data_IF_899907673039
#
_entry.id   IF_899907673039
#
_cell.length_a   1.000
_cell.length_b   1.000
_cell.length_c   1.000
_cell.angle_alpha   90.00
_cell.angle_beta   90.00
_cell.angle_gamma   90.00
#
_symmetry.space_group_name_H-M   'P 1'
#
loop_
_entity.id
_entity.type
_entity.pdbx_description
1 polymer ?
#
# COMPACT_ATOMS: atom_id res chain seq x y z
N UNK A 1 74.90 -19.88 -11.21
CA UNK A 1 75.43 -19.83 -9.36
C UNK A 1 74.12 -20.45 -8.67
N UNK A 2 74.58 -21.22 -7.98
CA UNK A 2 73.43 -22.55 -7.65
C UNK A 2 72.57 -22.88 -6.75
N UNK A 3 71.35 -23.81 -7.32
CA UNK A 3 69.99 -23.98 -6.91
C UNK A 3 70.54 -24.31 -5.06
N UNK A 4 69.61 -24.53 -4.42
CA UNK A 4 69.25 -25.18 -3.03
C UNK A 4 67.90 -25.36 -2.82
N UNK A 5 67.23 -26.56 -3.35
CA UNK A 5 66.69 -27.58 -2.68
C UNK A 5 65.81 -27.72 -0.96
N UNK A 6 64.76 -27.34 -1.31
CA UNK A 6 63.50 -27.70 -0.01
C UNK A 6 64.01 -28.58 0.81
N UNK A 7 63.96 -27.93 2.00
CA UNK A 7 64.32 -28.71 3.18
C UNK A 7 62.87 -28.96 4.24
N UNK A 8 62.10 -30.06 4.23
CA UNK A 8 61.37 -30.97 4.63
C UNK A 8 61.57 -30.39 6.27
N UNK A 9 60.68 -30.17 7.29
CA UNK A 9 60.91 -29.88 8.37
C UNK A 9 59.84 -30.87 9.22
N UNK A 10 60.57 -31.46 10.12
CA UNK A 10 59.35 -32.36 10.82
C UNK A 10 58.42 -32.01 11.68
N UNK A 11 57.29 -32.66 11.36
CA UNK A 11 56.46 -32.34 12.09
C UNK A 11 55.80 -32.05 13.76
N UNK A 12 57.23 -32.29 14.51
CA UNK A 12 57.29 -32.20 15.84
C UNK A 12 57.82 -30.82 16.16
N UNK A 13 57.91 -29.85 14.99
CA UNK A 13 58.33 -28.39 15.03
C UNK A 13 57.53 -27.62 15.02
N UNK A 14 56.07 -28.15 15.06
CA UNK A 14 54.91 -27.07 14.37
C UNK A 14 53.76 -27.15 15.46
N UNK A 15 54.40 -27.89 16.75
CA UNK A 15 53.32 -27.67 17.49
C UNK A 15 53.66 -26.97 18.56
N UNK A 16 54.90 -25.87 18.92
CA UNK A 16 54.86 -24.78 19.99
C UNK A 16 54.58 -23.12 19.90
N UNK A 17 53.73 -22.73 18.20
CA UNK A 17 53.30 -21.82 17.52
C UNK A 17 52.16 -21.74 17.91
N UNK A 18 51.37 -22.36 18.61
CA UNK A 18 49.74 -22.52 18.78
C UNK A 18 49.09 -22.28 19.94
N UNK A 19 49.63 -21.41 20.91
CA UNK A 19 48.75 -20.60 21.66
C UNK A 19 48.64 -19.29 22.02
N UNK A 20 48.08 -18.66 22.02
CA UNK A 20 47.36 -17.31 21.67
C UNK A 20 47.78 -16.57 23.45
N UNK A 21 47.83 -15.58 23.58
CA UNK A 21 48.04 -14.91 24.85
C UNK A 21 46.81 -14.66 25.35
N UNK A 22 46.42 -14.73 26.90
CA UNK A 22 45.24 -14.61 27.06
C UNK A 22 45.28 -12.65 27.26
N UNK A 23 44.42 -12.56 26.20
CA UNK A 23 44.35 -10.92 26.02
C UNK A 23 42.69 -10.82 26.70
N UNK A 24 42.70 -9.42 26.95
CA UNK A 24 41.24 -9.22 27.71
C UNK A 24 39.95 -8.86 26.72
N UNK A 25 38.91 -9.20 27.07
CA UNK A 25 38.01 -9.07 26.16
C UNK A 25 37.59 -7.98 25.44
N UNK A 26 37.65 -7.98 24.07
CA UNK A 26 37.19 -7.01 23.07
C UNK A 26 36.15 -6.17 24.02
N UNK A 27 36.29 -5.47 24.50
CA UNK A 27 35.56 -3.67 24.63
C UNK A 27 34.44 -3.32 23.67
N UNK A 28 33.31 -3.90 23.23
CA UNK A 28 32.08 -3.55 22.66
C UNK A 28 32.79 -2.23 21.59
N UNK A 29 33.00 -2.36 20.28
CA UNK A 29 33.72 -0.98 19.65
C UNK A 29 32.27 -0.81 19.11
N UNK A 30 32.22 1.12 19.94
CA UNK A 30 31.33 2.00 19.43
C UNK A 30 31.03 2.15 18.15
N UNK A 31 29.53 1.99 18.12
CA UNK A 31 29.76 2.20 16.45
C UNK A 31 29.99 3.54 15.83
N UNK A 32 31.46 3.36 14.95
CA UNK A 32 31.77 4.39 14.16
C UNK A 32 31.28 5.52 13.76
N UNK A 33 30.88 6.97 13.73
CA UNK A 33 30.43 8.17 13.56
C UNK A 33 29.29 8.21 12.44
N UNK A 34 30.38 7.36 11.19
CA UNK A 34 29.39 6.93 9.94
C UNK A 34 28.38 5.91 10.03
N UNK A 35 28.40 5.08 11.08
CA UNK A 35 27.56 3.89 10.66
C UNK A 35 25.91 3.73 11.51
N UNK A 36 25.82 5.19 12.79
CA UNK A 36 25.14 6.05 13.28
C UNK A 36 24.18 6.52 12.62
N UNK A 37 25.21 7.63 11.63
CA UNK A 37 24.53 8.39 10.62
C UNK A 37 23.96 8.09 9.79
N UNK A 38 24.56 6.76 9.40
CA UNK A 38 23.76 5.87 8.01
C UNK A 38 22.77 5.34 8.81
N UNK A 39 22.41 4.85 10.01
CA UNK A 39 21.15 4.09 10.71
C UNK A 39 20.40 5.33 10.64
N UNK A 40 20.53 6.65 10.95
CA UNK A 40 19.66 8.03 11.80
C UNK A 40 18.75 8.56 10.04
N UNK A 41 19.82 8.26 9.09
CA UNK A 41 19.28 8.38 7.20
C UNK A 41 18.56 7.54 7.22
N UNK A 42 18.80 6.02 7.09
CA UNK A 42 17.98 4.64 6.86
C UNK A 42 16.45 4.69 7.69
N UNK A 43 16.80 5.27 9.12
CA UNK A 43 15.62 5.40 9.73
C UNK A 43 14.53 6.47 9.31
N UNK A 44 14.89 7.75 9.00
CA UNK A 44 14.24 9.02 7.83
C UNK A 44 14.11 8.60 7.02
N UNK A 45 14.55 7.83 5.97
CA UNK A 45 13.98 7.30 4.79
C UNK A 45 12.69 6.48 4.72
N UNK A 46 13.09 5.20 6.40
CA UNK A 46 11.46 4.37 6.75
C UNK A 46 10.36 4.86 6.62
N UNK A 47 10.58 6.22 7.66
CA UNK A 47 9.33 6.95 8.11
C UNK A 47 8.95 7.54 6.95
N UNK A 48 9.47 7.97 5.86
CA UNK A 48 9.56 8.75 4.66
C UNK A 48 8.27 8.25 3.71
N UNK A 49 8.97 6.52 3.80
CA UNK A 49 8.12 5.49 3.02
C UNK A 49 6.78 5.08 3.61
N UNK A 50 6.93 4.61 5.39
CA UNK A 50 5.54 4.35 5.62
C UNK A 50 4.83 5.31 5.68
N UNK A 51 5.31 6.55 5.91
CA UNK A 51 4.50 7.44 5.42
C UNK A 51 3.00 7.80 4.17
N UNK A 52 3.88 7.85 3.50
CA UNK A 52 3.30 8.00 2.09
C UNK A 52 2.96 6.80 1.61
N UNK A 53 2.82 5.11 2.03
CA UNK A 53 2.63 3.84 1.56
C UNK A 53 1.18 4.43 1.79
N UNK A 54 1.12 4.42 3.61
CA UNK A 54 -0.27 4.11 4.47
C UNK A 54 -1.41 5.10 3.51
N UNK A 55 -1.28 6.51 3.71
CA UNK A 55 -2.25 7.66 2.84
C UNK A 55 -2.32 6.84 1.33
N UNK A 56 -1.20 6.89 0.81
CA UNK A 56 -1.84 6.01 -0.67
C UNK A 56 -2.84 4.89 -0.11
N UNK A 57 -2.38 4.33 -0.11
CA UNK A 57 -3.32 3.05 0.79
C UNK A 57 -4.77 3.31 1.25
N UNK A 58 -4.79 4.40 1.86
CA UNK A 58 -6.50 4.99 2.83
C UNK A 58 -7.04 5.86 1.53
N UNK A 59 -5.78 6.50 0.89
CA UNK A 59 -6.81 7.61 -0.16
C UNK A 59 -7.31 6.49 -1.43
N UNK A 60 -7.42 5.56 -1.68
CA UNK A 60 -8.10 4.66 -2.42
C UNK A 60 -8.17 3.42 -2.67
N UNK A 61 -9.70 3.63 -1.68
CA UNK A 61 -10.71 2.18 -2.29
C UNK A 61 -11.50 2.16 -3.30
N UNK A 62 -11.39 1.44 -4.43
CA UNK A 62 -12.33 0.98 -5.57
C UNK A 62 -11.96 2.06 -6.88
N UNK A 63 -12.49 1.34 -8.16
CA UNK A 63 -11.93 1.84 -9.52
C UNK A 63 -13.17 2.20 -9.79
N UNK A 64 -13.03 3.16 -10.76
CA UNK A 64 -14.31 4.16 -11.13
C UNK A 64 -15.81 3.09 -11.89
N UNK A 65 -14.98 2.30 -11.70
CA UNK A 65 -16.40 0.85 -12.75
C UNK A 65 -17.39 0.59 -11.57
N UNK A 66 -16.91 0.13 -10.24
CA UNK A 66 -17.72 -0.44 -9.52
C UNK A 66 -17.95 0.17 -8.11
N UNK A 67 -17.91 1.50 -7.84
CA UNK A 67 -18.29 2.42 -6.80
C UNK A 67 -19.40 2.87 -7.04
N UNK A 68 -20.55 2.18 -6.07
CA UNK A 68 -21.80 2.59 -6.06
C UNK A 68 -22.41 4.32 -5.24
N UNK A 69 -21.09 4.78 -5.20
CA UNK A 69 -21.00 6.32 -5.02
C UNK A 69 -20.31 7.15 -5.55
N UNK A 70 -21.36 8.07 -6.76
CA UNK A 70 -20.68 8.96 -7.40
C UNK A 70 -20.41 10.12 -6.48
N UNK A 71 -20.74 10.27 -5.55
CA UNK A 71 -19.90 11.83 -4.84
C UNK A 71 -18.77 11.12 -4.06
N UNK A 72 -18.18 10.03 -4.17
CA UNK A 72 -16.84 9.69 -4.24
C UNK A 72 -16.18 9.31 -5.84
N UNK A 73 -16.45 9.75 -6.51
CA UNK A 73 -15.80 10.16 -7.73
C UNK A 73 -15.10 11.15 -8.04
N UNK A 74 -15.52 11.99 -7.35
CA UNK A 74 -14.35 13.30 -6.90
C UNK A 74 -12.72 12.74 -6.74
N UNK A 75 -12.61 11.43 -6.24
CA UNK A 75 -10.85 10.77 -6.33
C UNK A 75 -10.10 10.76 -7.45
N UNK A 76 -10.58 10.66 -8.79
CA UNK A 76 -10.00 10.48 -10.13
C UNK A 76 -8.95 11.76 -10.47
N UNK A 77 -9.45 12.89 -9.55
CA UNK A 77 -8.61 13.91 -10.04
C UNK A 77 -8.04 14.18 -9.08
N UNK A 78 -8.03 13.58 -7.79
CA UNK A 78 -6.82 13.31 -6.49
C UNK A 78 -6.31 12.86 -6.61
N UNK A 79 -6.67 11.19 -7.45
CA UNK A 79 -5.36 9.99 -8.09
C UNK A 79 -4.28 10.85 -8.53
N UNK A 80 -4.79 11.22 -10.10
CA UNK A 80 -4.14 11.75 -10.89
C UNK A 80 -3.00 12.51 -10.50
N UNK A 81 -3.15 13.47 -9.64
CA UNK A 81 -3.09 14.80 -9.15
C UNK A 81 -1.69 13.76 -7.73
N UNK A 82 -1.94 12.59 -7.19
CA UNK A 82 -1.44 11.77 -6.27
C UNK A 82 -0.43 11.00 -6.79
N UNK A 83 -0.45 10.54 -8.22
CA UNK A 83 -0.10 9.89 -8.92
C UNK A 83 1.91 11.01 -9.82
N UNK A 84 0.91 12.04 -9.97
CA UNK A 84 2.02 13.21 -10.52
C UNK A 84 3.03 13.32 -9.89
N UNK A 85 2.56 14.10 -7.83
CA UNK A 85 3.14 14.32 -6.90
C UNK A 85 4.63 12.93 -6.58
N UNK A 86 3.62 11.79 -6.75
CA UNK A 86 4.57 10.77 -6.31
C UNK A 86 5.50 10.64 -6.80
N UNK A 87 5.19 10.32 -8.26
CA UNK A 87 6.30 9.63 -9.69
C UNK A 87 6.97 11.38 -9.59
N UNK A 88 6.71 12.95 -9.35
CA UNK A 88 8.16 13.61 -9.15
C UNK A 88 8.79 13.77 -8.02
N UNK A 89 8.41 13.71 -6.92
CA UNK A 89 9.30 13.49 -5.28
C UNK A 89 10.13 12.41 -6.01
N UNK A 90 9.58 11.25 -5.76
CA UNK A 90 10.68 9.89 -5.86
C UNK A 90 11.96 10.22 -6.93
N UNK A 91 11.52 10.67 -8.78
CA UNK A 91 12.33 11.33 -9.15
C UNK A 91 13.59 12.03 -9.16
N UNK A 92 12.90 13.56 -8.22
CA UNK A 92 13.85 14.22 -7.24
C UNK A 92 14.66 13.37 -6.44
N UNK A 93 14.19 12.44 -5.32
CA UNK A 93 15.11 11.55 -4.69
C UNK A 93 16.35 10.92 -5.33
N UNK A 94 15.70 10.46 -6.35
CA UNK A 94 16.36 9.52 -7.21
C UNK A 94 17.84 10.16 -7.83
N UNK A 95 17.35 11.09 -8.32
CA UNK A 95 18.59 12.11 -8.81
C UNK A 95 19.11 12.68 -7.48
N UNK A 96 18.61 13.15 -6.22
CA UNK A 96 19.53 13.55 -5.62
C UNK A 96 20.22 12.34 -4.79
N UNK A 97 20.12 10.89 -4.97
CA UNK A 97 20.85 9.94 -4.20
C UNK A 97 21.99 9.81 -5.29
N UNK A 98 21.87 9.51 -6.36
CA UNK A 98 22.59 9.72 -7.66
C UNK A 98 23.53 10.67 -7.63
N UNK A 99 23.57 11.96 -7.27
CA UNK A 99 24.71 13.59 -7.36
C UNK A 99 25.30 13.22 -5.94
N UNK A 100 24.71 12.78 -4.95
CA UNK A 100 25.44 12.57 -3.68
C UNK A 100 26.36 11.43 -3.80
N UNK A 101 26.55 10.63 -4.90
CA UNK A 101 27.26 9.16 -5.34
C UNK A 101 28.75 10.29 -5.98
N UNK A 102 28.13 10.61 -6.96
CA UNK A 102 29.26 11.06 -7.71
C UNK A 102 29.87 12.05 -7.22
N UNK A 103 29.89 13.29 -6.13
CA UNK A 103 30.58 13.78 -5.22
C UNK A 103 30.45 14.18 -3.68
N UNK A 104 31.67 13.57 -3.22
CA UNK A 104 31.97 13.77 -2.07
C UNK A 104 31.96 14.84 -1.16
N UNK A 105 32.01 16.24 -2.19
CA UNK A 105 32.42 16.89 -0.87
C UNK A 105 31.38 18.84 -1.93
N UNK A 106 30.35 18.25 -2.53
CA UNK A 106 29.39 19.31 -2.77
C UNK A 106 28.01 19.06 -2.80
N UNK A 107 27.38 20.31 -2.96
CA UNK A 107 25.67 20.36 -2.53
C UNK A 107 24.99 19.57 -3.53
N UNK A 108 24.08 18.85 -3.49
CA UNK A 108 23.06 18.14 -4.94
C UNK A 108 23.11 19.54 -5.79
N UNK A 109 22.99 19.50 -6.95
CA UNK A 109 22.88 20.77 -7.92
C UNK A 109 21.02 20.68 -7.97
N UNK A 110 20.36 21.96 -7.31
CA UNK A 110 18.86 21.92 -7.26
C UNK A 110 18.43 22.55 -8.64
N UNK A 111 19.18 22.63 -9.43
CA UNK A 111 18.82 22.90 -10.59
C UNK A 111 18.36 21.67 -11.93
N UNK A 112 19.33 21.22 -11.56
CA UNK A 112 18.70 19.05 -11.77
C UNK A 112 17.98 18.29 -11.82
N UNK A 113 17.99 18.82 -10.14
CA UNK A 113 16.98 18.14 -9.02
C UNK A 113 15.67 18.05 -9.94
N UNK A 114 15.19 19.71 -10.11
CA UNK A 114 14.50 20.08 -10.94
C UNK A 114 13.49 19.40 -12.04
N UNK A 115 14.92 19.26 -12.86
CA UNK A 115 14.48 18.44 -14.07
C UNK A 115 13.85 17.37 -13.89
N UNK A 116 14.99 16.70 -13.01
CA UNK A 116 14.01 14.66 -12.90
C UNK A 116 12.86 15.31 -11.82
N UNK A 117 12.19 16.27 -11.40
CA UNK A 117 11.33 16.77 -10.71
C UNK A 117 9.89 17.16 -11.73
N UNK A 118 10.46 17.35 -12.75
CA UNK A 118 9.63 18.53 -13.91
C UNK A 118 9.30 16.75 -14.53
N UNK A 119 10.51 16.29 -14.97
CA UNK A 119 10.23 14.71 -15.99
C UNK A 119 9.30 13.56 -15.14
N UNK A 120 9.71 13.55 -14.08
CA UNK A 120 9.03 12.73 -12.66
C UNK A 120 7.42 13.01 -12.85
N UNK A 121 7.34 14.22 -13.12
CA UNK A 121 5.69 14.86 -13.05
C UNK A 121 4.82 14.28 -14.42
N UNK A 122 6.03 14.29 -15.56
CA UNK A 122 5.28 14.35 -16.91
C UNK A 122 5.06 12.36 -16.72
N UNK A 123 6.01 11.80 -16.11
CA UNK A 123 5.86 10.12 -16.16
C UNK A 123 5.01 9.42 -15.34
N UNK A 124 4.62 10.35 -13.80
CA UNK A 124 3.51 10.16 -13.22
C UNK A 124 2.12 10.29 -14.25
N UNK A 125 1.76 11.33 -14.99
CA UNK A 125 0.66 11.57 -15.64
C UNK A 125 0.60 10.24 -16.63
N UNK A 126 1.89 10.37 -17.47
CA UNK A 126 1.50 9.40 -18.73
C UNK A 126 1.57 7.91 -17.87
N UNK A 127 2.41 7.42 -17.72
CA UNK A 127 2.09 6.46 -16.49
C UNK A 127 0.32 6.30 -15.99
N UNK A 128 -0.55 6.95 -14.89
CA UNK A 128 -1.69 6.96 -14.42
C UNK A 128 -2.45 6.32 -15.63
N UNK A 129 -2.45 7.48 -16.85
CA UNK A 129 -3.33 6.65 -18.15
C UNK A 129 -2.96 5.66 -18.75
N UNK A 130 -1.98 5.27 -18.87
CA UNK A 130 -0.95 4.29 -19.61
C UNK A 130 -1.61 2.88 -18.06
N UNK A 131 -1.57 2.69 -17.09
CA UNK A 131 -1.90 1.84 -16.39
C UNK A 131 -3.33 1.49 -16.72
N UNK A 132 -3.91 2.60 -16.40
CA UNK A 132 -5.43 2.86 -16.45
C UNK A 132 -5.77 2.03 -17.90
N UNK A 133 -5.34 2.32 -19.43
CA UNK A 133 -5.66 1.94 -20.30
C UNK A 133 -5.39 0.25 -20.51
N UNK A 134 -4.46 0.04 -19.36
CA UNK A 134 -3.92 -1.64 -19.74
C UNK A 134 -4.92 -2.01 -18.67
N UNK A 135 -5.51 -1.95 -17.71
CA UNK A 135 -6.68 -2.65 -17.51
C UNK A 135 -7.92 -2.32 -17.76
N UNK A 136 -8.00 -1.79 -19.01
CA UNK A 136 -9.28 -1.65 -19.99
C UNK A 136 -9.33 -3.19 -21.20
N UNK A 137 -7.92 -3.63 -21.10
CA UNK A 137 -8.25 -4.83 -21.94
C UNK A 137 -8.77 -6.36 -21.06
N UNK A 138 -9.78 -7.24 -22.33
CA UNK A 138 -10.00 -8.28 -21.41
C UNK A 138 -8.97 -9.12 -20.84
N UNK A 139 -10.05 -9.26 -19.22
CA UNK A 139 -9.46 -9.86 -18.56
C UNK A 139 -9.72 -11.53 -18.58
N UNK A 140 -8.43 -12.00 -18.83
CA UNK A 140 -8.33 -13.55 -19.19
C UNK A 140 -7.88 -14.27 -17.60
N UNK A 141 -7.52 -15.40 -17.70
CA UNK A 141 -6.92 -15.77 -16.22
C UNK A 141 -5.72 -14.93 -15.70
N UNK A 142 -4.92 -14.95 -14.28
CA UNK A 142 -4.54 -13.88 -13.99
C UNK A 142 -2.64 -13.51 -14.37
N UNK A 143 -2.75 -14.83 -15.10
CA UNK A 143 -1.21 -15.03 -15.89
C UNK A 143 -0.94 -14.22 -16.86
N UNK A 144 -2.36 -14.93 -17.65
CA UNK A 144 -2.18 -14.38 -18.80
C UNK A 144 -2.29 -12.86 -18.98
N UNK A 145 -3.16 -12.10 -18.31
CA UNK A 145 -3.48 -10.76 -18.14
C UNK A 145 -1.90 -10.37 -18.20
N UNK A 146 -1.18 -10.49 -16.63
CA UNK A 146 0.22 -9.91 -16.36
C UNK A 146 0.66 -10.04 -17.60
N UNK A 147 1.36 -11.42 -18.58
CA UNK A 147 2.18 -11.43 -19.19
C UNK A 147 1.35 -10.50 -20.78
N UNK A 148 0.56 -10.24 -20.93
CA UNK A 148 0.21 -9.33 -21.57
C UNK A 148 0.14 -8.06 -21.52
N UNK A 149 -0.13 -7.53 -20.17
CA UNK A 149 0.61 -6.14 -19.48
C UNK A 149 1.89 -6.06 -19.61
N UNK A 150 2.78 -7.26 -19.41
CA UNK A 150 4.06 -6.86 -19.36
C UNK A 150 4.65 -6.66 -20.89
N UNK A 151 4.02 -7.39 -22.15
CA UNK A 151 4.20 -6.84 -23.04
C UNK A 151 4.10 -5.96 -23.99
N UNK A 152 3.03 -5.06 -23.36
CA UNK A 152 2.38 -3.94 -23.88
C UNK A 152 3.27 -3.12 -23.45
N UNK A 153 3.79 -3.56 -21.79
CA UNK A 153 4.49 -2.44 -21.41
C UNK A 153 6.19 -2.19 -21.88
N UNK A 154 6.48 -3.37 -22.69
CA UNK A 154 7.98 -3.62 -22.89
C UNK A 154 7.93 -3.35 -24.25
N UNK A 155 7.36 -3.35 -25.23
CA UNK A 155 7.02 -3.24 -26.46
C UNK A 155 6.69 -1.93 -26.71
N UNK A 156 5.77 -1.07 -25.67
CA UNK A 156 5.03 0.35 -26.64
C UNK A 156 5.68 1.49 -25.33
N UNK A 157 5.77 0.90 -24.62
CA UNK A 157 5.43 2.01 -22.74
C UNK A 157 7.09 2.14 -23.02
N UNK A 158 7.78 1.37 -22.64
CA UNK A 158 9.02 1.15 -22.11
C UNK A 158 10.10 2.45 -23.34
N UNK A 159 9.61 2.05 -24.66
CA UNK A 159 10.67 2.32 -25.95
C UNK A 159 10.03 3.47 -25.72
N UNK A 160 8.95 4.49 -25.55
CA UNK A 160 8.25 5.41 -26.10
C UNK A 160 8.98 6.45 -24.51
N UNK A 161 8.98 5.79 -23.43
CA UNK A 161 9.35 6.45 -22.18
C UNK A 161 10.73 6.42 -22.11
N UNK A 162 11.65 5.56 -22.68
CA UNK A 162 13.25 6.40 -22.90
C UNK A 162 13.51 7.34 -24.16
N UNK A 163 12.53 7.33 -25.64
CA UNK A 163 13.01 7.99 -26.14
C UNK A 163 12.33 9.56 -25.53
N UNK A 164 11.12 9.40 -25.14
CA UNK A 164 10.71 11.05 -23.91
C UNK A 164 11.75 11.44 -23.01
N UNK A 165 12.25 10.08 -22.36
CA UNK A 165 13.01 10.59 -21.61
C UNK A 165 14.55 11.64 -21.70
N UNK A 166 14.65 10.76 -22.80
CA UNK A 166 16.34 11.42 -23.63
C UNK A 166 16.06 12.76 -24.42
N UNK A 167 15.07 12.56 -24.90
CA UNK A 167 14.67 14.04 -25.31
C UNK A 167 13.99 15.17 -24.41
N UNK A 168 13.10 14.94 -23.06
CA UNK A 168 13.46 16.19 -22.55
C UNK A 168 13.92 16.43 -21.54
N UNK A 169 15.04 15.39 -21.22
CA UNK A 169 16.16 15.66 -20.57
C UNK A 169 17.19 16.63 -21.18
N UNK A 170 17.11 16.25 -22.49
CA UNK A 170 18.18 17.21 -22.90
C UNK A 170 17.12 18.12 -23.49
N UNK A 171 16.24 18.85 -23.41
CA UNK A 171 15.68 20.25 -23.96
C UNK A 171 15.53 20.97 -22.40
N UNK A 172 15.98 19.73 -21.45
CA UNK A 172 15.80 20.63 -19.95
C UNK A 172 16.72 21.23 -19.83
N UNK A 173 17.69 20.51 -20.39
CA UNK A 173 19.64 20.94 -20.05
C UNK A 173 19.30 22.05 -20.76
N UNK A 174 18.81 22.73 -21.74
CA UNK A 174 18.95 23.74 -22.90
C UNK A 174 19.87 23.04 -23.99
N UNK A 175 19.97 22.12 -24.30
CA UNK A 175 20.45 21.75 -25.54
C UNK A 175 18.96 20.67 -26.67
N UNK A 176 18.61 21.34 -26.70
CA UNK A 176 17.24 21.18 -27.33
C UNK A 176 17.37 20.97 -29.19
N UNK A 177 18.66 21.78 -29.67
CA UNK A 177 18.92 21.28 -30.85
C UNK A 177 19.38 20.28 -31.39
N UNK A 178 20.14 19.12 -30.16
CA UNK A 178 20.98 17.83 -30.37
C UNK A 178 20.47 16.70 -29.51
N UNK A 179 18.71 17.51 -29.18
CA UNK A 179 17.88 16.08 -28.36
C UNK A 179 17.37 15.40 -29.20
N UNK A 180 17.53 15.21 -30.42
CA UNK A 180 16.88 14.38 -31.76
C UNK A 180 18.64 13.43 -31.97
N UNK A 181 19.55 13.55 -32.07
CA UNK A 181 21.09 13.06 -31.82
C UNK A 181 21.03 12.14 -30.73
N UNK A 182 20.98 12.87 -29.35
CA UNK A 182 21.00 12.29 -28.25
C UNK A 182 20.01 10.85 -27.97
N UNK A 183 18.80 10.99 -28.31
CA UNK A 183 18.19 10.17 -28.53
C UNK A 183 18.23 9.14 -29.41
N UNK A 184 18.55 9.61 -30.82
CA UNK A 184 19.57 8.26 -31.64
C UNK A 184 20.60 7.69 -31.25
N UNK A 185 21.62 8.38 -30.23
CA UNK A 185 22.73 7.93 -30.18
C UNK A 185 22.24 6.50 -28.75
N UNK A 186 21.93 6.95 -27.78
CA UNK A 186 22.29 6.84 -26.30
C UNK A 186 20.41 5.79 -26.15
N UNK A 187 19.49 5.80 -27.06
CA UNK A 187 18.50 5.47 -27.28
C UNK A 187 18.70 3.60 -27.17
N UNK A 188 18.83 2.76 -27.57
CA UNK A 188 19.57 1.44 -27.46
C UNK A 188 19.99 1.48 -25.75
N UNK A 189 21.30 1.91 -25.89
CA UNK A 189 22.04 1.63 -24.39
C UNK A 189 21.00 1.71 -23.37
N UNK A 190 20.26 2.71 -23.01
CA UNK A 190 18.99 2.47 -22.30
C UNK A 190 18.04 1.64 -22.18
N UNK A 191 17.22 1.38 -23.41
CA UNK A 191 16.31 0.36 -23.92
C UNK A 191 16.58 -0.58 -22.99
N UNK A 192 18.23 -1.53 -23.43
CA UNK A 192 18.49 -2.69 -23.54
C UNK A 192 19.25 -2.65 -21.53
N UNK A 193 19.37 -1.45 -21.16
CA UNK A 193 19.94 -1.41 -19.65
C UNK A 193 18.42 -2.09 -18.98
N UNK A 194 17.42 -0.87 -19.45
CA UNK A 194 15.71 -0.99 -18.98
C UNK A 194 15.25 -2.27 -18.98
N UNK A 195 15.24 -3.20 -20.37
CA UNK A 195 14.69 -4.71 -20.49
C UNK A 195 15.77 -5.62 -19.74
N UNK A 196 16.84 -5.12 -19.36
CA UNK A 196 17.83 -6.33 -18.73
C UNK A 196 17.45 -6.30 -17.13
N UNK A 197 17.12 -5.05 -16.69
CA UNK A 197 16.63 -5.16 -14.90
C UNK A 197 15.39 -5.07 -14.53
N UNK A 198 14.64 -4.14 -15.39
CA UNK A 198 13.40 -3.42 -14.52
C UNK A 198 12.28 -4.78 -15.10
N UNK A 199 12.41 -5.39 -16.14
CA UNK A 199 11.61 -6.29 -16.94
C UNK A 199 10.97 -7.76 -15.82
N UNK A 200 11.79 -8.24 -15.05
CA UNK A 200 11.53 -9.26 -13.83
C UNK A 200 10.76 -8.70 -12.91
N UNK A 201 10.89 -7.12 -12.53
CA UNK A 201 10.13 -6.52 -11.71
C UNK A 201 8.87 -6.01 -12.35
N UNK A 202 8.79 -5.32 -13.23
CA UNK A 202 7.45 -4.84 -14.19
C UNK A 202 6.39 -5.92 -14.21
N UNK A 203 6.82 -7.49 -14.16
CA UNK A 203 5.76 -8.42 -14.27
C UNK A 203 5.65 -8.39 -12.18
N UNK A 204 6.28 -8.82 -11.48
CA UNK A 204 5.51 -8.48 -10.42
C UNK A 204 5.03 -7.31 -9.93
N UNK A 205 5.10 -6.34 -10.86
CA UNK A 205 4.49 -5.30 -10.43
C UNK A 205 2.68 -5.29 -10.90
N UNK A 206 2.80 -5.72 -12.04
CA UNK A 206 1.73 -6.13 -12.55
C UNK A 206 0.86 -6.94 -11.96
N UNK A 207 1.32 -8.51 -11.57
CA UNK A 207 1.29 -9.50 -11.11
C UNK A 207 0.60 -9.28 -9.59
N UNK A 208 1.10 -8.47 -9.11
CA UNK A 208 0.87 -8.22 -7.61
C UNK A 208 0.49 -6.72 -6.88
N UNK A 209 0.33 -5.90 -7.70
CA UNK A 209 -0.28 -4.78 -7.22
C UNK A 209 -0.94 -4.01 -8.14
N UNK A 210 -2.05 -3.82 -7.50
CA UNK A 210 -3.32 -3.10 -8.00
C UNK A 210 -3.25 -1.66 -8.92
N UNK A 211 -3.66 -0.97 -10.00
CA UNK A 211 -3.78 -0.04 -10.73
C UNK A 211 -3.23 0.96 -10.21
N UNK A 212 -3.87 1.49 -9.21
CA UNK A 212 -3.84 2.84 -8.13
C UNK A 212 -2.44 3.10 -7.59
N UNK A 213 -1.83 1.74 -8.01
CA UNK A 213 -0.42 1.63 -7.27
C UNK A 213 0.75 1.62 -7.97
N UNK A 214 0.66 0.89 -9.21
CA UNK A 214 1.74 1.04 -10.42
C UNK A 214 2.58 2.30 -10.50
N UNK A 215 2.08 3.36 -10.62
CA UNK A 215 3.01 4.95 -10.30
C UNK A 215 3.84 4.62 -9.27
N UNK A 216 3.49 4.78 -8.52
CA UNK A 216 4.29 4.66 -7.12
C UNK A 216 5.02 3.36 -7.26
N UNK A 217 4.39 2.32 -7.16
CA UNK A 217 6.16 1.20 -7.74
C UNK A 217 7.18 1.25 -8.79
N UNK A 218 6.35 2.26 -9.61
CA UNK A 218 7.45 1.65 -10.87
C UNK A 218 8.62 2.98 -10.19
N UNK A 219 7.78 4.12 -9.52
CA UNK A 219 8.55 5.26 -9.12
C UNK A 219 9.66 4.40 -8.20
N UNK A 220 8.96 3.79 -7.40
CA UNK A 220 10.07 3.18 -6.56
C UNK A 220 11.28 2.86 -6.82
N UNK A 221 10.74 1.37 -8.04
CA UNK A 221 12.03 0.53 -8.77
C UNK A 221 12.86 1.09 -9.08
N UNK A 222 12.51 2.68 -9.82
CA UNK A 222 13.57 3.73 -10.55
C UNK A 222 14.34 3.90 -9.44
N UNK A 223 13.82 4.47 -8.24
CA UNK A 223 14.76 4.77 -7.21
C UNK A 223 15.40 4.04 -6.82
N UNK A 224 15.02 2.36 -6.57
CA UNK A 224 15.70 1.37 -6.07
C UNK A 224 17.03 1.00 -7.15
N UNK A 225 16.34 1.43 -8.12
CA UNK A 225 17.47 1.09 -8.88
C UNK A 225 18.94 1.61 -9.11
N UNK A 226 18.32 3.60 -8.89
CA UNK A 226 19.49 4.00 -8.96
C UNK A 226 20.36 3.68 -7.60
N UNK A 227 20.24 3.65 -6.27
CA UNK A 227 20.46 2.97 -5.13
C UNK A 227 21.20 1.68 -5.27
N UNK A 228 20.72 0.42 -5.71
CA UNK A 228 21.67 -0.68 -6.25
C UNK A 228 22.78 0.18 -7.20
N UNK A 229 22.54 0.35 -8.17
CA UNK A 229 23.73 0.83 -9.25
C UNK A 229 24.95 2.00 -7.98
N UNK A 230 24.44 2.46 -7.47
CA UNK A 230 25.52 3.39 -6.08
C UNK A 230 25.92 1.78 -5.49
N UNK A 231 25.43 0.95 -5.19
CA UNK A 231 26.32 -0.11 -4.17
C UNK A 231 27.06 -0.82 -5.22
N UNK A 232 27.04 -1.04 -6.63
CA UNK A 232 27.54 -1.48 -7.26
C UNK A 232 29.06 -1.05 -7.73
N UNK A 233 28.46 0.17 -7.61
CA UNK A 233 29.85 1.52 -7.76
C UNK A 233 30.74 0.89 -6.31
N UNK A 234 30.25 1.20 -5.49
CA UNK A 234 30.92 0.78 -3.94
C UNK A 234 31.43 -0.05 -3.67
N UNK A 235 30.69 -1.61 -3.99
CA UNK A 235 31.23 -3.03 -3.83
C UNK A 235 31.49 -3.59 -4.82
N UNK A 236 32.28 -3.69 -5.34
CA UNK A 236 32.65 -4.24 -6.36
C UNK A 236 33.20 -5.59 -6.81
N UNK A 237 32.93 -6.24 -5.80
CA UNK A 237 32.60 -7.89 -5.89
C UNK A 237 31.65 -8.76 -5.07
N UNK A 238 30.70 -8.20 -4.45
CA UNK A 238 29.70 -8.66 -3.67
C UNK A 238 28.03 -8.76 -4.24
N UNK A 239 27.98 -8.09 -5.63
CA UNK A 239 26.90 -7.87 -6.01
C UNK A 239 26.57 -8.99 -7.27
N UNK A 240 27.87 -9.35 -7.99
CA UNK A 240 27.52 -10.07 -8.95
C UNK A 240 27.39 -11.17 -8.28
N UNK A 241 27.61 -11.49 -7.08
CA UNK A 241 27.28 -13.11 -6.46
C UNK A 241 25.74 -13.35 -6.30
N UNK A 242 25.17 -12.06 -5.94
CA UNK A 242 23.75 -11.87 -5.69
C UNK A 242 22.80 -11.85 -7.06
N UNK A 243 23.51 -11.09 -8.20
CA UNK A 243 22.91 -11.35 -9.46
C UNK A 243 22.97 -12.46 -10.28
N UNK A 244 23.95 -13.22 -10.05
CA UNK A 244 24.19 -14.99 -10.07
C UNK A 244 23.32 -15.60 -8.94
N UNK A 245 22.98 -15.35 -7.72
CA UNK A 245 22.41 -15.90 -7.06
C UNK A 245 20.67 -16.00 -7.41
N UNK A 246 20.41 -14.51 -7.97
CA UNK A 246 18.77 -14.53 -8.38
C UNK A 246 18.42 -15.20 -10.01
N UNK A 247 19.40 -15.15 -10.60
CA UNK A 247 19.90 -16.12 -11.86
C UNK A 247 19.61 -17.60 -11.72
N UNK A 248 20.27 -17.80 -10.78
CA UNK A 248 20.83 -19.36 -10.43
C UNK A 248 18.79 -19.96 -9.79
N UNK A 249 18.47 -18.79 -8.81
CA UNK A 249 17.05 -18.79 -8.25
C UNK A 249 16.15 -18.95 -9.17
N UNK A 250 16.40 -18.00 -10.17
CA UNK A 250 15.29 -17.89 -10.99
C UNK A 250 15.90 -19.47 -12.60
N UNK A 251 16.57 -20.02 -12.25
CA UNK A 251 16.86 -20.90 -13.54
C UNK A 251 16.63 -22.44 -12.46
N UNK A 252 15.91 -22.41 -10.91
CA UNK A 252 15.98 -23.39 -10.31
C UNK A 252 14.35 -23.27 -10.44
N UNK A 253 13.77 -22.16 -10.09
CA UNK A 253 12.25 -22.10 -10.32
C UNK A 253 11.67 -21.91 -11.87
N UNK A 254 12.65 -21.83 -12.56
CA UNK A 254 12.24 -22.84 -14.42
C UNK A 254 12.27 -23.53 -13.97
N UNK A 255 12.85 -24.74 -13.77
CA UNK A 255 13.12 -25.69 -13.29
C UNK A 255 12.37 -26.92 -12.47
N UNK A 256 11.41 -26.31 -11.86
CA UNK A 256 10.15 -26.40 -10.89
C UNK A 256 9.12 -26.53 -11.75
N UNK A 257 8.83 -27.64 -11.91
CA UNK A 257 7.75 -28.36 -12.72
C UNK A 257 6.33 -27.39 -13.16
N UNK A 258 5.84 -26.66 -14.03
CA UNK A 258 4.94 -25.64 -14.13
C UNK A 258 3.37 -25.81 -13.44
N UNK A 259 3.51 -26.78 -12.70
CA UNK A 259 2.11 -27.57 -12.63
C UNK A 259 1.77 -26.71 -10.46
N UNK A 260 2.27 -25.74 -10.15
CA UNK A 260 2.24 -25.78 -9.03
C UNK A 260 3.14 -23.87 -7.83
N UNK A 261 2.39 -22.68 -8.02
CA UNK A 261 2.73 -22.24 -8.04
C UNK A 261 2.38 -21.31 -7.07
N UNK A 262 1.59 -21.95 -6.05
CA UNK A 262 1.00 -21.13 -4.85
C UNK A 262 1.53 -21.26 -3.25
N UNK A 263 2.69 -21.40 -3.12
CA UNK A 263 2.77 -21.44 -2.08
C UNK A 263 4.25 -20.55 -1.29
N UNK A 264 5.09 -20.66 -2.53
CA UNK A 264 6.80 -20.15 -2.60
C UNK A 264 7.03 -18.49 -2.69
N UNK A 265 6.01 -17.92 -3.52
CA UNK A 265 5.96 -16.35 -3.40
C UNK A 265 5.57 -15.94 -2.98
N UNK A 266 3.97 -16.85 -2.35
CA UNK A 266 3.37 -15.83 -1.42
C UNK A 266 4.24 -15.79 0.05
N UNK A 267 4.88 -16.64 0.07
CA UNK A 267 5.03 -16.95 1.83
C UNK A 267 6.88 -15.79 1.52
N UNK A 268 7.08 -15.45 0.62
CA UNK A 268 8.51 -14.32 -0.01
C UNK A 268 7.66 -12.93 0.57
N UNK A 269 6.57 -12.58 -0.25
CA UNK A 269 5.87 -11.43 0.14
C UNK A 269 5.43 -11.01 1.97
N UNK A 270 5.02 -12.19 2.07
CA UNK A 270 4.53 -12.13 3.44
C UNK A 270 5.31 -12.28 4.20
N UNK A 271 6.63 -12.75 4.06
CA UNK A 271 7.81 -12.41 5.10
C UNK A 271 7.84 -10.82 4.98
N UNK A 272 8.17 -10.58 3.71
CA UNK A 272 8.78 -9.45 3.55
C UNK A 272 7.83 -8.10 4.14
N UNK A 273 6.60 -8.27 4.08
CA UNK A 273 5.66 -7.46 4.44
C UNK A 273 5.70 -7.99 5.80
N UNK A 274 5.78 -8.57 6.48
CA UNK A 274 5.61 -9.21 8.32
C UNK A 274 6.88 -8.27 8.73
N UNK A 275 7.73 -8.33 8.17
CA UNK A 275 9.60 -7.60 8.49
C UNK A 275 9.43 -5.95 8.17
N UNK A 276 8.82 -5.58 8.03
CA UNK A 276 8.55 -4.09 7.71
C UNK A 276 7.47 -3.50 8.41
N UNK A 277 7.13 -4.20 9.81
CA UNK A 277 6.27 -3.98 10.88
C UNK A 277 6.27 -2.13 11.40
N UNK A 278 5.34 -1.74 11.32
CA UNK A 278 4.90 -0.34 11.19
C UNK A 278 4.96 0.39 12.59
N UNK A 279 5.33 1.73 12.81
CA UNK A 279 5.35 2.30 14.26
C UNK A 279 3.69 3.01 14.09
N UNK A 280 3.02 2.30 15.55
CA UNK A 280 1.82 2.96 15.83
C UNK A 280 1.13 4.61 16.19
N UNK A 281 2.03 5.26 15.88
CA UNK A 281 1.15 6.65 16.41
C UNK A 281 0.51 6.83 15.36
N UNK A 282 0.63 6.66 14.12
CA UNK A 282 -0.09 7.72 12.81
C UNK A 282 -1.47 6.72 12.79
N UNK A 283 -1.65 6.20 12.65
CA UNK A 283 -3.28 4.82 12.53
C UNK A 283 -4.40 5.51 13.58
N UNK A 284 -3.90 5.66 14.86
CA UNK A 284 -4.71 6.30 15.87
C UNK A 284 -5.76 7.50 15.28
N UNK A 285 -5.26 8.62 14.56
CA UNK A 285 -5.95 9.86 14.47
C UNK A 285 -6.92 9.52 13.11
N UNK A 286 -6.71 8.08 11.94
CA UNK A 286 -7.60 7.87 11.15
C UNK A 286 -8.89 7.33 11.82
N UNK A 287 -8.44 6.02 12.37
CA UNK A 287 -9.67 5.77 13.16
C UNK A 287 -11.13 6.52 14.01
N UNK A 288 -10.22 7.81 15.08
CA UNK A 288 -11.15 8.50 15.15
C UNK A 288 -11.78 9.15 14.72
N UNK A 289 -11.47 9.97 13.34
CA UNK A 289 -12.10 10.87 12.45
C UNK A 289 -13.12 10.03 12.13
N UNK A 290 -12.92 8.86 11.79
CA UNK A 290 -13.95 7.71 11.02
C UNK A 290 -15.20 7.40 12.08
N UNK A 291 -14.70 7.43 13.61
CA UNK A 291 -15.50 7.34 14.92
C UNK A 291 -16.67 8.49 14.99
N UNK A 292 -15.74 9.54 14.96
CA UNK A 292 -16.32 10.88 14.94
C UNK A 292 -17.24 11.46 13.78
N UNK A 293 -17.05 10.74 12.81
CA UNK A 293 -18.48 11.03 11.61
C UNK A 293 -19.30 11.13 11.84
N UNK A 294 -19.74 9.80 12.34
CA UNK A 294 -21.31 9.73 13.15
C UNK A 294 -21.35 9.40 14.33
N UNK A 295 -20.42 9.78 15.37
CA UNK A 295 -21.01 9.77 16.77
C UNK A 295 -21.17 10.91 17.28
N UNK A 296 -22.33 11.31 18.14
CA UNK A 296 -22.70 12.75 18.70
C UNK A 296 -21.94 13.25 19.83
N UNK A 297 -21.49 14.38 19.77
CA UNK A 297 -21.25 15.11 20.83
C UNK A 297 -22.50 15.10 22.26
N UNK A 298 -21.81 14.74 23.85
CA UNK A 298 -20.30 14.18 24.10
C UNK A 298 -19.91 12.93 24.17
N UNK A 299 -18.69 12.99 23.29
CA UNK A 299 -18.29 11.24 23.25
C UNK A 299 -16.97 11.36 23.62
N UNK A 300 -15.67 10.71 24.79
CA UNK A 300 -14.35 11.19 25.26
C UNK A 300 -14.80 9.61 24.55
N UNK A 301 -13.44 9.32 23.52
CA UNK A 301 -12.45 8.18 23.55
C UNK A 301 -11.23 8.06 24.33
N UNK A 302 -11.76 6.88 25.13
CA UNK A 302 -10.40 6.23 26.09
C UNK A 302 -9.22 5.94 25.83
N UNK A 303 -9.26 4.50 24.97
CA UNK A 303 -8.61 4.12 23.74
C UNK A 303 -8.94 3.55 22.59
N UNK A 304 -8.17 3.58 21.73
CA UNK A 304 -7.85 2.75 19.98
C UNK A 304 -7.14 1.84 20.11
N UNK A 305 -7.36 0.77 20.54
CA UNK A 305 -6.43 -0.25 20.37
C UNK A 305 -6.52 -1.10 19.20
N UNK A 306 -5.31 -1.17 18.90
CA UNK A 306 -5.15 -2.30 17.17
C UNK A 306 -5.35 -3.45 17.29
N UNK A 307 -5.69 -4.78 16.75
CA UNK A 307 -5.70 -5.88 17.07
C UNK A 307 -5.36 -6.74 15.87
N UNK A 308 -4.50 -7.61 15.96
CA UNK A 308 -3.43 -8.51 15.01
C UNK A 308 -4.20 -9.89 15.14
N UNK A 309 -4.64 -10.43 14.53
CA UNK A 309 -4.85 -12.20 15.03
C UNK A 309 -4.54 -12.66 13.21
N UNK A 310 -3.45 -12.84 13.31
CA UNK A 310 -2.84 -13.39 12.17
C UNK A 310 -3.48 -14.95 11.50
N UNK A 311 -4.75 -15.30 12.36
CA UNK A 311 -5.33 -16.33 11.99
C UNK A 311 -6.28 -16.01 11.22
N UNK A 312 -7.16 -14.72 11.86
CA UNK A 312 -8.39 -14.66 11.15
C UNK A 312 -8.14 -13.28 10.05
N UNK A 313 -6.85 -12.62 10.03
CA UNK A 313 -6.39 -11.95 8.98
C UNK A 313 -6.10 -12.72 7.81
N UNK A 314 -5.30 -13.94 8.22
CA UNK A 314 -5.39 -14.98 6.53
C UNK A 314 -6.61 -15.47 6.19
N UNK A 315 -7.70 -15.53 6.98
CA UNK A 315 -8.75 -15.79 6.58
C UNK A 315 -9.66 -14.91 5.36
N UNK A 316 -9.90 -13.77 6.36
CA UNK A 316 -10.13 -12.95 5.65
C UNK A 316 -9.24 -12.22 4.09
N UNK A 317 -7.70 -12.43 4.04
CA UNK A 317 -7.31 -12.47 2.70
C UNK A 317 -7.44 -13.40 1.76
N UNK A 318 -7.57 -14.56 2.29
CA UNK A 318 -7.70 -15.85 1.34
C UNK A 318 -9.10 -15.93 0.86
N UNK A 319 -10.48 -14.87 1.52
CA UNK A 319 -11.63 -15.07 1.06
C UNK A 319 -11.24 -13.57 0.23
N UNK A 320 -10.61 -12.55 0.12
CA UNK A 320 -10.50 -11.36 -0.65
C UNK A 320 -10.01 -12.04 -2.14
N UNK A 321 -9.02 -13.41 -1.89
CA UNK A 321 -8.45 -13.21 -3.27
C UNK A 321 -9.49 -14.74 -3.46
N UNK A 322 -10.05 -15.53 -3.47
CA UNK A 322 -11.37 -15.90 -3.96
C UNK A 322 -11.97 -15.08 -4.56
N UNK A 323 -12.77 -14.41 -4.22
CA UNK A 323 -14.16 -13.48 -4.76
C UNK A 323 -13.83 -11.79 -5.01
N UNK A 324 -13.93 -11.54 -6.04
CA UNK A 324 -13.84 -10.01 -5.37
C UNK A 324 -14.69 -8.87 -5.24
N UNK A 325 -14.37 -8.51 -3.89
CA UNK A 325 -14.99 -7.95 -3.35
C UNK A 325 -14.77 -6.82 -3.04
N UNK A 326 -15.72 -5.77 -2.52
CA UNK A 326 -15.37 -4.27 -2.36
C UNK A 326 -15.14 -4.60 -0.44
N UNK A 327 -14.13 -3.65 -0.10
CA UNK A 327 -13.70 -3.49 1.58
C UNK A 327 -14.11 -2.22 1.88
N UNK A 328 -15.22 -2.57 3.05
CA UNK A 328 -15.34 -1.40 3.65
C UNK A 328 -15.31 -1.30 5.12
N UNK A 329 -14.55 -0.12 5.52
CA UNK A 329 -14.51 -0.10 7.27
C UNK A 329 -16.05 0.33 7.54
N UNK A 330 -16.29 -0.54 8.84
CA UNK A 330 -17.59 -0.89 9.53
C UNK A 330 -16.77 -0.82 10.94
N UNK A 331 -17.97 -0.68 11.65
CA UNK A 331 -18.29 -0.56 13.02
C UNK A 331 -19.74 -1.82 13.63
N UNK A 332 -19.04 -2.07 14.47
CA UNK A 332 -19.92 -3.65 15.35
C UNK A 332 -19.64 -3.05 16.97
N UNK A 333 -20.66 -2.81 17.19
CA UNK A 333 -20.63 -2.59 18.89
C UNK A 333 -21.36 -3.60 19.43
N UNK A 334 -20.35 -3.66 20.82
CA UNK A 334 -20.89 -5.22 21.46
C UNK A 334 -20.68 -4.81 23.13
N UNK A 335 -21.02 -5.17 23.79
CA UNK A 335 -20.97 -6.06 25.51
C UNK A 335 -19.97 -6.05 25.48
N UNK A 336 -19.78 -5.89 26.94
CA UNK A 336 -18.17 -6.29 27.38
C UNK A 336 -17.95 -7.52 27.41
N UNK A 337 -18.63 -8.66 27.74
CA UNK A 337 -18.39 -9.75 28.09
C UNK A 337 -18.11 -10.69 26.70
N UNK A 338 -18.06 -9.74 25.41
CA UNK A 338 -18.57 -10.85 24.46
C UNK A 338 -17.06 -10.13 23.52
N UNK A 339 -16.18 -8.30 23.93
CA UNK A 339 -15.25 -8.47 23.17
C UNK A 339 -13.55 -9.36 23.45
N UNK A 340 -13.94 -9.78 24.49
CA UNK A 340 -12.37 -11.07 24.71
C UNK A 340 -12.79 -12.04 23.62
N UNK A 341 -13.82 -12.53 23.48
CA UNK A 341 -14.32 -13.63 22.31
C UNK A 341 -13.92 -12.66 21.05
N UNK A 342 -14.70 -11.68 20.82
CA UNK A 342 -14.92 -11.25 19.22
C UNK A 342 -13.16 -10.98 18.79
N UNK A 343 -12.17 -10.38 19.78
CA UNK A 343 -10.98 -9.99 19.44
C UNK A 343 -9.98 -11.64 19.54
N UNK A 344 -10.49 -12.55 19.54
CA UNK A 344 -9.61 -14.07 19.46
C UNK A 344 -9.97 -14.79 18.50
N UNK A 345 -11.69 -14.61 18.45
CA UNK A 345 -12.28 -15.61 17.30
C UNK A 345 -12.76 -15.16 16.12
N UNK A 346 -13.04 -13.54 16.22
CA UNK A 346 -13.62 -12.63 15.37
C UNK A 346 -15.44 -12.55 15.41
N UNK A 347 -15.83 -12.00 14.56
CA UNK A 347 -17.22 -11.96 14.40
C UNK A 347 -17.79 -13.50 14.21
N UNK A 348 -18.61 -14.09 14.96
CA UNK A 348 -19.30 -15.83 14.52
C UNK A 348 -21.28 -14.79 14.11
N UNK A 349 -21.40 -15.27 12.81
CA UNK A 349 -22.71 -14.80 12.24
C UNK A 349 -23.39 -16.19 12.86
N UNK A 350 -23.06 -17.16 13.83
CA UNK A 350 -23.76 -18.35 14.50
C UNK A 350 -24.49 -17.37 16.18
N UNK A 351 -23.72 -16.75 16.02
CA UNK A 351 -24.05 -16.01 17.26
C UNK A 351 -25.13 -14.87 17.70
N UNK A 352 -25.56 -14.53 16.54
CA UNK A 352 -26.08 -13.40 16.37
C UNK A 352 -27.25 -14.22 15.56
N UNK A 353 -28.09 -14.41 16.92
CA UNK A 353 -29.68 -15.40 16.48
C UNK A 353 -31.04 -14.44 16.17
N UNK A 354 -30.77 -13.04 17.05
CA UNK A 354 -31.78 -11.81 16.43
C UNK A 354 -31.28 -10.57 15.63
N UNK A 355 -31.91 -10.40 14.44
CA UNK A 355 -31.63 -9.67 13.49
C UNK A 355 -32.65 -8.98 12.79
N UNK A 356 -32.87 -7.91 12.35
CA UNK A 356 -34.29 -7.27 11.57
C UNK A 356 -33.84 -7.89 10.07
N UNK A 357 -32.62 -8.23 9.73
CA UNK A 357 -32.35 -8.18 8.13
C UNK A 357 -31.46 -9.59 7.39
N UNK A 358 -31.96 -10.55 8.84
CA UNK A 358 -31.44 -12.11 8.64
C UNK A 358 -30.86 -12.82 9.64
N UNK A 359 -30.45 -13.89 10.02
CA UNK A 359 -29.27 -14.35 10.68
C UNK A 359 -28.30 -14.26 10.08
N UNK A 360 -27.34 -13.86 11.08
CA UNK A 360 -25.71 -13.65 10.54
C UNK A 360 -25.06 -12.38 11.26
N UNK A 361 -23.67 -11.98 11.42
CA UNK A 361 -22.69 -11.13 11.79
C UNK A 361 -23.57 -9.81 11.52
N UNK A 362 -23.40 -8.77 12.28
CA UNK A 362 -24.30 -7.53 12.01
C UNK A 362 -22.94 -6.21 12.61
N UNK A 363 -22.88 -5.47 11.21
CA UNK A 363 -21.66 -4.51 11.14
C UNK A 363 -22.69 -2.94 10.55
N UNK A 364 -22.71 -2.13 11.11
CA UNK A 364 -22.88 -0.53 10.76
C UNK A 364 -21.83 -0.41 9.64
N UNK A 365 -22.33 0.57 8.74
CA UNK A 365 -21.63 1.54 7.94
C UNK A 365 -20.77 2.86 8.59
N UNK A 366 -21.72 2.91 10.08
CA UNK A 366 -21.45 3.87 10.56
C UNK A 366 -21.54 3.90 12.07
N UNK A 367 -20.60 4.43 13.09
CA UNK A 367 -20.49 4.34 14.26
C UNK A 367 -21.50 4.96 14.69
N UNK A 368 -22.10 5.83 14.80
CA UNK A 368 -23.24 5.90 15.54
C UNK A 368 -24.66 5.30 15.39
N UNK A 369 -24.69 4.12 14.07
CA UNK A 369 -25.33 2.59 14.35
C UNK A 369 -24.90 1.83 14.96
N UNK A 370 -23.82 1.74 14.75
CA UNK A 370 -23.07 0.49 15.81
C UNK A 370 -23.13 0.99 17.44
N UNK A 371 -23.15 2.31 17.81
CA UNK A 371 -22.89 2.69 19.31
C UNK A 371 -24.25 2.06 19.91
N UNK A 372 -25.59 2.02 19.16
CA UNK A 372 -27.02 1.30 19.77
C UNK A 372 -26.57 0.05 20.53
N UNK A 373 -26.17 -0.87 19.99
CA UNK A 373 -25.46 -1.84 20.19
C UNK A 373 -23.97 -2.35 21.43
N UNK A 374 -23.70 -0.81 21.43
CA UNK A 374 -22.18 -1.15 22.46
C UNK A 374 -22.59 -0.74 23.54
N UNK A 375 -23.11 -1.55 24.06
CA UNK A 375 -23.70 -1.33 25.93
C UNK A 375 -22.77 -1.10 26.87
N UNK A 376 -22.97 -0.30 28.08
CA UNK A 376 -21.98 0.48 28.72
C UNK A 376 -21.62 -0.89 29.89
N UNK A 377 -20.08 -0.92 30.28
CA UNK A 377 -20.03 -1.74 30.94
C UNK A 377 -20.38 -1.00 32.96
N UNK A 378 -19.66 -1.78 33.87
CA UNK A 378 -20.15 -1.29 35.09
C UNK A 378 -19.45 0.47 35.74
N UNK A 379 -18.21 0.93 34.51
CA UNK A 379 -17.57 1.97 34.91
C UNK A 379 -18.22 3.37 33.34
N UNK A 380 -19.11 2.48 33.02
CA UNK A 380 -20.05 3.19 31.87
C UNK A 380 -18.67 3.03 30.44
N UNK A 381 -18.28 2.30 30.66
CA UNK A 381 -17.11 2.33 29.19
C UNK A 381 -17.50 1.43 28.26
N UNK A 382 -17.85 2.10 27.00
CA UNK A 382 -18.42 1.43 25.61
C UNK A 382 -17.16 0.65 24.98
N UNK A 383 -17.56 -0.34 24.28
CA UNK A 383 -16.49 -0.98 23.26
C UNK A 383 -17.21 -0.94 21.78
N UNK A 384 -16.38 -0.79 20.69
CA UNK A 384 -17.04 -0.74 19.42
C UNK A 384 -15.64 -1.19 18.48
N UNK A 385 -15.65 -2.29 17.87
CA UNK A 385 -14.65 -3.05 17.36
C UNK A 385 -14.87 -2.36 15.88
N UNK A 386 -13.86 -1.94 15.01
CA UNK A 386 -13.85 -1.27 13.56
C UNK A 386 -13.13 -2.61 13.17
N UNK A 387 -14.18 -2.91 12.07
CA UNK A 387 -14.18 -4.13 11.05
C UNK A 387 -13.87 -4.08 9.45
N UNK A 388 -12.86 -4.66 8.70
CA UNK A 388 -13.17 -4.30 7.21
C UNK A 388 -13.90 -5.76 7.05
N UNK A 389 -14.90 -5.25 6.05
CA UNK A 389 -16.28 -6.17 5.59
C UNK A 389 -16.03 -6.29 4.18
N UNK A 390 -16.35 -7.66 3.59
CA UNK A 390 -15.79 -8.15 2.83
C UNK A 390 -17.64 -8.12 1.68
N UNK A 391 -17.87 -7.05 1.75
CA UNK A 391 -19.58 -6.69 1.33
C UNK A 391 -19.57 -7.43 -0.23
N UNK A 392 -18.77 -8.14 -0.83
CA UNK A 392 -19.11 -8.60 -1.84
C UNK A 392 -19.94 -7.94 -2.86
N UNK A 393 -19.76 -8.96 -4.30
CA UNK A 393 -20.22 -8.16 -5.70
C UNK A 393 -22.34 -8.06 -5.37
N UNK A 394 -22.84 -8.81 -4.71
CA UNK A 394 -23.79 -8.48 -4.69
C UNK A 394 -24.15 -8.67 -3.35
N UNK A 395 -25.48 -7.47 -3.23
CA UNK A 395 -26.24 -7.79 -1.87
C UNK A 395 -27.34 -8.11 -2.31
N UNK A 396 -27.78 -8.30 -1.12
CA UNK A 396 -29.43 -8.71 -1.46
C UNK A 396 -30.53 -8.05 -0.03
N UNK A 397 -31.14 -7.39 -0.34
CA UNK A 397 -32.11 -7.06 0.77
C UNK A 397 -32.56 -7.64 2.48
N UNK A 398 -31.70 -7.50 3.56
CA UNK A 398 -32.34 -8.54 4.28
C UNK A 398 -33.95 -8.89 4.80
N UNK A 399 -34.06 -9.71 5.30
CA UNK A 399 -35.30 -10.14 5.86
C UNK A 399 -35.18 -11.01 6.92
N UNK A 400 -35.99 -10.21 7.88
CA UNK A 400 -35.85 -10.81 9.32
C UNK A 400 -36.32 -12.22 9.67
N UNK A 401 -35.62 -13.14 10.11
CA UNK A 401 -35.54 -14.57 10.44
C UNK A 401 -35.40 -15.21 9.16
N UNK A 402 -34.88 -14.66 8.07
CA UNK A 402 -34.10 -15.22 6.64
C UNK A 402 -32.53 -15.57 7.27
N UNK A 403 -32.31 -16.58 6.58
CA UNK A 403 -30.61 -16.75 6.38
C UNK A 403 -30.31 -16.29 4.79
N UNK A 404 -29.85 -15.15 4.91
CA UNK A 404 -29.59 -14.29 3.49
C UNK A 404 -28.23 -15.39 2.49
N UNK A 405 -28.57 -15.60 1.14
CA UNK A 405 -27.61 -16.56 0.69
C UNK A 405 -26.42 -15.47 0.30
N UNK A 406 -26.18 -14.54 1.00
CA UNK A 406 -24.84 -13.47 0.66
C UNK A 406 -25.19 -12.46 1.33
N UNK A 407 -24.51 -11.82 1.42
CA UNK A 407 -24.56 -10.25 2.22
C UNK A 407 -25.61 -9.56 2.53
N UNK A 408 -26.64 -9.75 2.83
CA UNK A 408 -27.91 -8.53 3.53
C UNK A 408 -27.29 -7.69 3.47
N UNK A 409 -28.35 -6.36 3.45
CA UNK A 409 -28.48 -4.94 3.85
C UNK A 409 -29.63 -4.74 4.01
N UNK A 410 -30.23 -4.03 4.96
CA UNK A 410 -30.96 -2.80 5.40
C UNK A 410 -31.78 -2.39 4.32
N UNK A 411 -30.96 -1.46 3.63
CA UNK A 411 -31.20 -0.81 1.94
C UNK A 411 -30.00 -1.17 0.95
N UNK A 412 -30.41 -1.66 -0.29
CA UNK A 412 -29.59 -1.80 -1.48
C UNK A 412 -29.23 -0.43 -1.80
N UNK A 413 -29.55 0.70 -1.40
CA UNK A 413 -28.97 2.05 -1.95
C UNK A 413 -28.51 2.72 -0.38
N UNK A 414 -27.57 3.03 -0.42
CA UNK A 414 -26.66 3.71 0.83
C UNK A 414 -27.34 2.69 1.99
N UNK A 415 -26.66 1.54 1.88
CA UNK A 415 -26.52 0.48 3.16
C UNK A 415 -26.51 1.11 4.95
N UNK A 416 -26.72 1.11 5.85
CA UNK A 416 -26.79 1.93 6.67
C UNK A 416 -25.82 0.44 7.95
N UNK A 417 -26.68 -0.87 7.78
CA UNK A 417 -26.31 -1.72 8.05
C UNK A 417 -26.17 -3.28 7.73
N UNK A 418 -24.98 -3.86 7.30
CA UNK A 418 -25.01 -5.24 6.04
C UNK A 418 -24.75 -6.44 7.32
N UNK A 419 -25.43 -7.41 7.48
CA UNK A 419 -25.88 -8.75 7.43
C UNK A 419 -24.67 -9.81 6.67
N UNK A 420 -23.94 -10.17 7.46
CA UNK A 420 -22.95 -11.40 6.85
C UNK A 420 -23.42 -12.75 7.29
N UNK A 421 -23.34 -14.19 6.62
CA UNK A 421 -23.24 -15.26 6.80
C UNK A 421 -22.22 -15.93 7.07
N UNK A 422 -21.11 -15.15 6.67
CA UNK A 422 -19.64 -15.83 6.46
C UNK A 422 -18.86 -14.89 7.22
N UNK A 423 -17.65 -16.31 8.40
CA UNK A 423 -17.10 -15.14 9.05
C UNK A 423 -15.57 -14.28 8.67
N UNK A 424 -15.49 -15.40 7.46
CA UNK A 424 -14.18 -15.29 6.80
C UNK A 424 -14.27 -13.80 5.93
N UNK A 425 -15.58 -12.84 6.02
CA UNK A 425 -16.13 -12.17 5.52
C UNK A 425 -15.63 -10.78 6.06
N UNK A 426 -15.30 -10.77 7.41
CA UNK A 426 -15.50 -9.70 8.59
C UNK A 426 -14.19 -10.21 9.15
N UNK A 427 -13.37 -8.53 9.02
CA UNK A 427 -11.81 -8.76 9.97
C UNK A 427 -11.74 -7.50 11.22
N UNK A 428 -11.79 -8.10 11.90
CA UNK A 428 -11.94 -6.93 13.10
C UNK A 428 -10.36 -6.25 13.23
N UNK A 429 -10.05 -4.83 13.02
CA UNK A 429 -8.97 -4.14 12.72
C UNK A 429 -8.12 -3.39 13.93
N UNK A 430 -9.35 -2.87 14.74
CA UNK A 430 -9.08 -2.35 15.95
C UNK A 430 -10.36 -2.18 16.82
N UNK A 431 -9.97 -1.83 18.58
CA UNK A 431 -10.97 -1.61 19.08
C UNK A 431 -10.81 -0.66 19.65
N UNK A 432 -12.20 0.44 19.57
CA UNK A 432 -12.62 1.65 20.45
C UNK A 432 -13.26 1.75 22.06
N UNK A 433 -12.11 1.93 22.43
CA UNK A 433 -13.01 1.89 23.86
C UNK A 433 -13.59 3.73 24.09
N UNK A 434 -14.57 3.36 24.95
CA UNK A 434 -15.30 5.38 24.54
C UNK A 434 -16.33 5.52 26.10
N UNK A 435 -16.35 6.08 25.99
CA UNK A 435 -17.38 6.85 27.00
C UNK A 435 -18.79 7.94 26.28
N UNK A 436 -20.01 7.88 26.75
CA UNK A 436 -21.11 8.41 26.32
C UNK A 436 -21.65 9.06 27.18
N UNK A 437 -21.79 10.33 27.63
CA UNK A 437 -22.54 11.06 28.38
C UNK A 437 -23.61 11.41 27.91
N UNK A 438 -25.00 11.36 28.71
CA UNK A 438 -26.66 11.68 28.21
C UNK A 438 -26.44 11.45 26.66
N UNK A 439 -25.93 10.63 25.92
CA UNK A 439 -26.49 9.81 24.44
C UNK A 439 -27.56 8.17 25.13
N UNK A 440 -28.66 8.91 25.11
CA UNK A 440 -29.40 7.91 25.13
C UNK A 440 -29.83 6.88 24.09
N UNK A 441 -29.91 5.47 24.25
CA UNK A 441 -30.30 4.55 23.30
C UNK A 441 -30.95 4.77 21.88
N UNK A 442 -31.25 6.07 21.33
CA UNK A 442 -31.42 5.99 19.95
C UNK A 442 -30.99 6.48 19.02
N UNK A 443 -31.44 5.87 18.01
CA UNK A 443 -30.61 5.50 16.47
C UNK A 443 -30.36 6.72 15.92
N UNK A 444 -28.92 7.44 16.28
CA UNK A 444 -28.63 8.22 15.49
C UNK A 444 -27.63 8.51 14.11
N UNK A 445 -27.62 6.96 13.42
CA UNK A 445 -27.26 6.75 12.42
C UNK A 445 -28.09 6.21 11.47
N UNK A 446 -28.73 7.12 10.07
CA UNK A 446 -29.86 6.42 9.58
C UNK A 446 -31.23 6.29 9.71
N UNK A 447 -31.36 7.67 10.84
CA UNK A 447 -32.35 8.25 11.05
C UNK A 447 -32.53 9.81 11.02
N UNK A 448 -33.73 10.12 11.81
CA UNK A 448 -34.25 11.88 11.68
C UNK A 448 -33.19 12.53 12.06
N UNK A 449 -32.42 12.48 13.20
CA UNK A 449 -31.17 12.82 13.97
C UNK A 449 -29.66 12.75 13.45
N UNK A 450 -30.00 11.85 12.58
CA UNK A 450 -28.32 11.35 11.91
C UNK A 450 -26.86 12.61 12.14
N UNK A 451 -26.14 13.14 12.62
CA UNK A 451 -25.37 13.96 12.27
C UNK A 451 -25.04 14.18 10.75
N UNK A 452 -24.45 12.75 10.31
CA UNK A 452 -23.79 12.39 9.28
C UNK A 452 -24.42 12.96 8.09
N UNK A 453 -25.69 12.61 8.46
CA UNK A 453 -26.77 12.63 7.19
C UNK A 453 -26.98 13.78 7.37
N UNK A 454 -27.12 14.75 8.01
CA UNK A 454 -27.31 16.40 8.02
C UNK A 454 -26.12 16.86 7.35
N UNK A 455 -24.85 16.26 7.49
CA UNK A 455 -23.64 17.03 7.02
C UNK A 455 -24.04 16.96 5.49
N UNK A 456 -24.10 15.58 5.19
CA UNK A 456 -24.35 15.24 3.90
C UNK A 456 -25.16 15.89 2.73
N UNK A 457 -26.46 15.85 3.63
CA UNK A 457 -27.29 16.92 2.98
C UNK A 457 -27.13 18.37 2.83
N UNK A 458 -26.61 18.84 4.06
CA UNK A 458 -26.39 20.35 3.99
C UNK A 458 -25.27 20.33 2.66
N UNK A 459 -24.19 19.41 2.13
CA UNK A 459 -23.09 19.36 1.34
C UNK A 459 -23.61 19.27 -0.35
N UNK A 460 -24.49 18.16 -0.26
CA UNK A 460 -25.86 17.89 -1.49
C UNK A 460 -26.26 19.08 -1.76
N UNK A 461 -26.56 20.00 -0.82
CA UNK A 461 -27.42 21.16 -1.52
C UNK A 461 -26.70 22.52 -1.44
N UNK A 462 -25.13 22.30 -1.14
CA UNK A 462 -24.17 23.13 -1.63
C UNK A 462 -23.82 23.39 -3.21
N UNK A 463 -23.22 21.49 -3.19
CA UNK A 463 -23.11 21.18 -4.25
C UNK A 463 -24.00 21.72 -5.41
N UNK A 464 -25.53 21.44 -5.58
CA UNK A 464 -26.57 21.84 -6.06
C UNK A 464 -26.41 22.79 -6.70
N UNK A 465 -26.01 24.30 -5.47
CA UNK A 465 -26.35 25.89 -5.58
C UNK A 465 -24.74 26.17 -6.02
N UNK A 466 -23.63 25.58 -6.19
CA UNK A 466 -22.64 25.75 -6.74
C UNK A 466 -23.10 25.29 -8.42
N UNK A 467 -23.47 24.17 -8.99
CA UNK A 467 -23.80 23.94 -10.48
C UNK A 467 -25.03 24.44 -10.61
N UNK A 468 -26.26 25.44 -10.03
CA UNK A 468 -26.65 26.33 -10.44
C UNK A 468 -25.77 27.84 -10.87
N UNK A 469 -24.83 27.90 -10.19
CA UNK A 469 -24.17 29.25 -10.26
C UNK A 469 -23.22 29.10 -11.35
N UNK A 470 -22.93 27.92 -11.62
CA UNK A 470 -21.75 27.47 -13.02
C UNK A 470 -22.90 27.53 -14.43
N UNK A 471 -23.75 27.41 -13.99
CA UNK A 471 -25.00 26.91 -15.27
C UNK A 471 -25.24 28.82 -15.65
N UNK A 472 -25.15 29.41 -14.80
CA UNK A 472 -25.55 30.50 -14.82
C UNK A 472 -24.83 31.43 -15.59
N UNK A 473 -23.84 31.19 -14.46
CA UNK A 473 -22.13 31.91 -15.03
C UNK A 473 -21.86 31.27 -16.97
N UNK A 474 -21.88 30.43 -17.13
CA UNK A 474 -21.99 29.97 -18.48
C UNK A 474 -23.30 30.96 -19.29
N UNK A 475 -24.37 31.05 -18.83
CA UNK A 475 -25.17 31.63 -19.74
C UNK A 475 -25.02 32.98 -19.86
N UNK A 476 -24.54 33.69 -18.71
CA UNK A 476 -23.95 34.96 -19.11
C UNK A 476 -22.79 35.07 -19.79
N UNK A 477 -21.97 34.62 -20.47
CA UNK A 477 -21.04 34.16 -21.15
C UNK A 477 -21.12 33.57 -22.86
N UNK A 478 -22.45 33.43 -22.93
CA UNK A 478 -23.19 33.69 -24.02
C UNK A 478 -24.02 34.88 -24.23
#
# INVERSE_FOLDING_TARGET
>A
MPGKSLRVRRLSELRDDLEPPVGEAPEAASPSLDTARLEEDLQGMRQLLTRGLWDSVLANVMPRGESKHPARAASGAKLLQQDVATAATLNAASDTVAQLSEVKDRKPCAARVLRYMGFGSLDGFAGHHWFEALDMLPKHDSVIDTAQKVLADSLVYTPCWCACFLFVMAVLEGRAAEAISEVRKDFWELLTGNYGLTLPFVALIYGCSPVRYQVACFALLTLAYTIAALLKVRFDRRIDSWLDSLCEFYQTLALVDPWTPRRSARLAVLKVMTAVAFPGAAVDCSVQKLFFDSMPDPVEILSVDQVIQPRLLKRFLARMAEEPASVEVTFHGTRPEFVKQILNDGLDPHLCVTGNYGFGAYVATHAGVAHQYAYPGEDGSRHMCVTLAAVGARLVKGKEREAPSTTAADRLINPTQYCFTHEDQLYVSHLITYRATDIQFCRTGGGFQDPFHTKLRAALRASEKDEKNENKRRVEIF
#
